data_IF_154306748317
#
_entry.id   IF_154306748317
#
_cell.length_a   1.000
_cell.length_b   1.000
_cell.length_c   1.000
_cell.angle_alpha   90.00
_cell.angle_beta   90.00
_cell.angle_gamma   90.00
#
_symmetry.space_group_name_H-M   'P 1'
#
loop_
_entity.id
_entity.type
_entity.pdbx_description
1 polymer ?
#
# COMPACT_ATOMS: atom_id res chain seq x y z
N UNK A 1 23.22 -17.19 31.52
CA UNK A 1 23.62 -18.02 30.98
C UNK A 1 23.18 -17.75 29.79
N UNK A 2 24.89 -17.25 29.41
CA UNK A 2 25.34 -16.81 28.04
C UNK A 2 24.95 -17.21 26.48
N UNK A 3 24.62 -18.28 26.84
CA UNK A 3 23.90 -18.66 25.46
C UNK A 3 22.21 -18.82 25.58
N UNK A 4 21.54 -18.06 26.29
CA UNK A 4 20.29 -17.74 26.36
C UNK A 4 20.05 -16.05 26.15
N UNK A 5 18.67 -15.77 25.74
CA UNK A 5 18.59 -14.38 25.76
C UNK A 5 17.51 -14.44 26.23
N UNK A 6 16.73 -13.25 27.46
CA UNK A 6 15.71 -12.84 27.79
C UNK A 6 14.44 -12.53 27.01
N UNK A 7 13.39 -12.92 27.21
CA UNK A 7 12.21 -12.35 26.37
C UNK A 7 11.74 -10.90 25.47
N UNK A 8 12.37 -10.39 26.51
CA UNK A 8 12.55 -8.56 26.29
C UNK A 8 13.54 -8.18 25.12
N UNK A 9 15.19 -9.26 25.19
CA UNK A 9 16.05 -8.40 24.68
C UNK A 9 15.71 -9.54 22.92
N UNK A 10 15.34 -10.84 23.22
CA UNK A 10 14.76 -11.40 21.85
C UNK A 10 13.93 -10.57 21.18
N UNK A 11 13.03 -10.29 21.67
CA UNK A 11 11.63 -9.62 21.19
C UNK A 11 12.34 -8.23 20.58
N UNK A 12 13.25 -7.16 20.91
CA UNK A 12 13.67 -6.11 20.03
C UNK A 12 14.54 -6.84 19.01
N UNK A 13 15.24 -8.15 19.01
CA UNK A 13 15.80 -8.97 17.70
C UNK A 13 14.78 -8.85 16.91
N UNK A 14 13.42 -9.22 17.23
CA UNK A 14 12.40 -10.21 16.61
C UNK A 14 11.58 -8.72 16.02
N UNK A 15 11.63 -7.69 16.65
CA UNK A 15 11.13 -6.35 15.80
C UNK A 15 12.24 -6.07 14.77
N UNK A 16 13.26 -5.95 14.94
CA UNK A 16 14.16 -5.60 14.06
C UNK A 16 14.48 -6.56 12.48
N UNK A 17 13.77 -7.96 12.75
CA UNK A 17 13.05 -8.82 11.75
C UNK A 17 12.25 -8.30 10.82
N UNK A 18 11.07 -7.72 11.54
CA UNK A 18 9.97 -7.57 11.30
C UNK A 18 9.53 -5.65 10.43
N UNK A 19 10.21 -5.04 11.55
CA UNK A 19 10.06 -3.79 10.79
C UNK A 19 10.96 -3.64 9.85
N UNK A 20 10.27 -2.58 9.06
CA UNK A 20 11.14 -1.92 8.06
C UNK A 20 11.03 -0.54 8.40
N UNK A 21 11.55 0.21 7.33
CA UNK A 21 12.02 2.12 7.34
C UNK A 21 10.14 2.54 7.29
N UNK A 22 9.99 3.85 8.19
CA UNK A 22 8.57 4.57 7.90
C UNK A 22 8.03 3.18 9.26
N UNK A 23 8.19 3.21 10.81
CA UNK A 23 8.00 2.18 11.43
C UNK A 23 8.74 2.19 12.82
N UNK A 24 7.62 2.25 13.57
CA UNK A 24 8.44 2.32 15.25
C UNK A 24 8.02 1.34 16.12
N UNK A 25 8.75 0.60 17.21
CA UNK A 25 7.99 0.04 17.75
C UNK A 25 7.09 0.82 18.98
N UNK A 26 6.31 -0.46 19.81
CA UNK A 26 5.82 0.05 20.64
C UNK A 26 6.67 -0.10 21.96
N UNK A 27 6.39 0.14 23.43
CA UNK A 27 7.12 -0.16 24.96
C UNK A 27 7.23 -1.86 24.65
N UNK A 28 8.35 -2.50 24.85
CA UNK A 28 8.17 -3.99 24.70
C UNK A 28 7.86 -4.40 26.25
N UNK A 29 7.08 -5.21 25.80
CA UNK A 29 6.55 -6.15 27.59
C UNK A 29 6.24 -7.60 27.38
N UNK A 30 6.74 -8.50 28.29
CA UNK A 30 6.52 -10.03 28.30
C UNK A 30 6.99 -9.96 26.94
N UNK A 31 8.15 -9.98 26.51
CA UNK A 31 8.34 -10.41 25.48
C UNK A 31 7.48 -10.31 23.82
N UNK A 32 7.06 -9.14 24.21
CA UNK A 32 5.86 -8.62 23.05
C UNK A 32 6.63 -7.27 22.89
N UNK A 33 6.16 -6.62 21.31
CA UNK A 33 6.58 -5.39 20.77
C UNK A 33 5.89 -5.39 19.41
N UNK A 34 4.73 -3.86 19.64
CA UNK A 34 3.86 -4.00 18.16
C UNK A 34 4.49 -3.29 17.17
N UNK A 35 4.54 -3.69 15.99
CA UNK A 35 4.69 -2.51 14.68
C UNK A 35 3.84 -1.56 14.35
N UNK A 36 4.44 -0.54 14.74
CA UNK A 36 3.74 1.21 14.30
C UNK A 36 3.94 1.93 13.10
N UNK A 37 2.76 2.11 12.41
CA UNK A 37 3.38 2.83 11.31
C UNK A 37 3.69 4.50 11.38
N UNK A 38 4.82 5.09 11.21
CA UNK A 38 5.33 6.13 10.98
C UNK A 38 4.54 7.02 9.97
N UNK A 39 4.02 6.44 8.69
CA UNK A 39 3.39 7.21 7.37
C UNK A 39 2.27 5.99 7.04
N UNK A 40 1.41 6.80 6.07
CA UNK A 40 0.65 6.23 5.18
C UNK A 40 1.13 5.90 4.08
N UNK A 41 0.98 4.85 3.68
CA UNK A 41 1.12 4.38 2.24
C UNK A 41 0.93 2.48 2.22
N UNK A 42 1.41 2.09 1.06
CA UNK A 42 0.63 0.71 1.48
C UNK A 42 1.82 -0.42 1.96
N UNK A 43 1.26 -1.05 2.77
CA UNK A 43 1.56 -1.90 3.44
C UNK A 43 2.39 -3.86 2.80
N UNK A 44 3.60 -3.70 2.86
CA UNK A 44 3.60 -5.19 2.24
C UNK A 44 4.32 -5.96 2.75
N UNK A 45 3.96 -7.59 2.96
CA UNK A 45 4.32 -8.50 3.69
C UNK A 45 5.06 -9.32 2.87
N UNK A 46 6.44 -9.89 3.52
CA UNK A 46 7.26 -10.54 2.89
C UNK A 46 6.61 -11.90 3.58
N UNK A 47 5.61 -13.03 2.86
CA UNK A 47 4.99 -14.11 3.43
C UNK A 47 5.81 -15.22 3.51
N UNK A 48 6.69 -14.92 2.88
CA UNK A 48 7.76 -16.80 2.75
C UNK A 48 8.87 -16.31 3.87
N UNK A 49 9.06 -15.43 4.36
CA UNK A 49 9.80 -14.85 5.36
C UNK A 49 9.52 -15.01 6.65
N UNK A 50 7.77 -14.40 6.52
CA UNK A 50 6.77 -14.52 7.81
C UNK A 50 6.55 -15.64 8.01
N UNK A 51 6.42 -17.08 7.18
CA UNK A 51 6.30 -17.92 7.33
C UNK A 51 7.40 -18.82 7.95
N UNK A 52 8.68 -18.41 7.08
CA UNK A 52 9.87 -19.46 7.86
C UNK A 52 10.54 -18.74 8.97
N UNK A 53 10.50 -17.78 9.86
CA UNK A 53 10.34 -17.23 11.28
C UNK A 53 9.72 -17.66 12.15
N UNK A 54 7.92 -17.91 11.79
CA UNK A 54 6.95 -18.55 12.70
C UNK A 54 7.43 -20.29 12.51
N UNK A 55 7.99 -20.75 11.76
CA UNK A 55 8.39 -22.41 11.58
C UNK A 55 9.13 -22.82 12.74
N UNK A 56 10.06 -21.52 13.27
CA UNK A 56 10.10 -21.82 14.62
C UNK A 56 10.13 -22.15 15.92
N UNK A 57 8.65 -22.19 16.11
CA UNK A 57 7.66 -22.28 16.89
C UNK A 57 7.73 -21.65 18.53
N UNK A 58 8.80 -21.04 18.36
CA UNK A 58 8.64 -20.12 20.26
C UNK A 58 9.01 -18.35 19.40
N UNK A 59 8.85 -17.96 18.15
CA UNK A 59 8.61 -17.21 17.69
C UNK A 59 7.34 -16.85 17.41
N UNK A 60 6.95 -15.58 17.44
CA UNK A 60 5.34 -15.40 16.85
C UNK A 60 5.23 -13.93 16.01
N UNK A 61 5.35 -13.85 14.71
CA UNK A 61 4.55 -12.58 14.22
C UNK A 61 3.36 -12.47 13.26
N UNK A 62 2.02 -11.83 14.16
CA UNK A 62 1.22 -11.69 13.25
C UNK A 62 1.09 -10.57 12.73
N UNK A 63 0.57 -10.10 11.46
CA UNK A 63 0.63 -9.33 10.60
C UNK A 63 -0.77 -8.97 10.00
N UNK A 64 -0.94 -7.42 9.62
CA UNK A 64 -2.48 -7.03 8.99
C UNK A 64 -2.01 -7.92 7.77
N UNK A 65 -3.17 -7.94 7.10
CA UNK A 65 -2.65 -8.67 5.53
C UNK A 65 -2.19 -7.67 4.58
N UNK A 66 -1.22 -7.71 3.88
CA UNK A 66 -0.19 -7.20 3.20
C UNK A 66 -1.47 -6.62 1.70
N UNK A 67 -0.79 -5.56 1.41
CA UNK A 67 -1.17 -5.26 0.06
C UNK A 67 -2.56 -4.32 0.16
N UNK A 68 -2.44 -3.82 1.57
CA UNK A 68 -3.50 -2.77 2.17
C UNK A 68 -3.13 -1.63 2.12
N UNK A 69 -3.76 -0.71 2.61
CA UNK A 69 -3.90 0.99 2.69
C UNK A 69 -3.49 1.07 4.65
N UNK A 70 -2.36 1.58 4.35
CA UNK A 70 -2.16 2.04 6.32
C UNK A 70 -1.93 3.00 7.05
N UNK A 71 -2.16 3.81 7.60
CA UNK A 71 -2.15 5.15 7.85
C UNK A 71 -1.22 5.38 9.40
N UNK A 72 -0.27 6.81 9.11
CA UNK A 72 0.32 6.71 10.77
C UNK A 72 -0.31 6.68 11.69
N UNK A 73 0.07 5.87 12.84
CA UNK A 73 -0.74 5.57 13.76
C UNK A 73 -1.12 4.05 13.87
N UNK A 74 -1.08 3.25 12.87
CA UNK A 74 -2.16 1.91 12.57
C UNK A 74 -0.90 0.77 12.87
N UNK A 75 -1.56 -0.03 13.96
CA UNK A 75 -0.74 -1.31 14.26
C UNK A 75 -0.36 -2.21 12.80
N UNK A 76 0.60 -2.83 12.65
CA UNK A 76 0.42 -3.44 11.32
C UNK A 76 1.07 -4.86 11.68
N UNK A 77 1.91 -5.44 12.77
CA UNK A 77 2.23 -6.33 13.49
C UNK A 77 2.18 -6.25 15.04
N UNK A 78 1.82 -7.42 15.71
CA UNK A 78 2.61 -8.42 16.74
C UNK A 78 3.20 -8.89 17.14
N UNK A 79 4.59 -8.73 17.34
CA UNK A 79 5.55 -9.35 17.69
C UNK A 79 5.37 -10.34 19.08
N UNK A 80 6.05 -11.47 19.46
CA UNK A 80 6.19 -12.35 20.26
C UNK A 80 6.64 -13.37 20.54
N UNK A 81 7.69 -13.48 21.88
CA UNK A 81 8.90 -14.42 22.31
C UNK A 81 7.84 -15.16 23.23
N UNK A 82 7.36 -16.20 22.86
CA UNK A 82 6.54 -17.53 23.78
C UNK A 82 7.45 -17.53 24.66
N UNK A 83 8.62 -18.26 25.23
CA UNK A 83 9.41 -18.80 26.27
C UNK A 83 9.93 -17.50 26.65
N UNK A 84 10.37 -17.23 28.33
CA UNK A 84 10.76 -16.22 29.16
C UNK A 84 11.96 -15.93 28.74
N UNK A 85 12.65 -17.36 28.09
CA UNK A 85 14.40 -17.03 27.92
C UNK A 85 14.24 -17.89 26.50
N UNK A 86 15.11 -18.08 25.42
CA UNK A 86 15.23 -18.46 24.76
C UNK A 86 16.75 -18.82 23.68
N UNK A 87 17.05 -19.54 23.19
CA UNK A 87 18.26 -19.78 22.83
C UNK A 87 19.09 -18.64 21.68
N UNK A 88 20.37 -18.30 22.02
CA UNK A 88 21.09 -17.22 21.45
C UNK A 88 20.92 -17.87 20.25
N UNK A 89 21.60 -18.91 19.77
CA UNK A 89 21.78 -19.83 18.23
C UNK A 89 19.92 -19.39 17.46
N UNK A 90 19.15 -19.86 18.14
CA UNK A 90 17.58 -19.77 17.77
C UNK A 90 17.49 -18.34 16.93
N UNK A 91 17.46 -17.16 17.39
CA UNK A 91 17.83 -16.21 17.09
C UNK A 91 18.60 -15.55 16.04
N UNK A 92 20.12 -16.14 16.52
CA UNK A 92 20.60 -15.81 15.14
C UNK A 92 20.13 -16.24 13.76
N UNK A 93 20.01 -17.63 13.92
CA UNK A 93 19.27 -18.70 12.54
C UNK A 93 17.75 -18.12 12.30
N UNK A 94 17.43 -17.44 12.76
CA UNK A 94 16.04 -16.83 12.61
C UNK A 94 16.47 -15.26 11.57
N UNK A 95 17.21 -14.79 12.73
CA UNK A 95 18.00 -13.24 11.74
C UNK A 95 18.57 -13.50 10.74
N UNK A 96 19.07 -14.43 10.17
CA UNK A 96 19.84 -14.85 9.17
C UNK A 96 18.50 -14.85 7.71
N UNK A 97 17.52 -15.23 8.17
CA UNK A 97 16.25 -15.16 7.15
C UNK A 97 15.81 -13.99 6.75
N UNK A 98 16.18 -12.79 7.43
CA UNK A 98 16.09 -11.70 7.15
C UNK A 98 17.24 -10.48 7.43
N UNK A 99 18.26 -10.97 6.93
CA UNK A 99 19.73 -10.26 6.91
C UNK A 99 19.08 -9.49 5.71
N UNK A 100 19.25 -9.59 4.70
CA UNK A 100 19.33 -8.59 3.20
C UNK A 100 17.90 -7.70 3.35
N UNK A 101 16.72 -8.09 3.87
CA UNK A 101 14.96 -7.09 4.36
C UNK A 101 14.63 -7.76 5.15
N UNK A 102 13.67 -7.31 5.73
CA UNK A 102 13.03 -7.37 7.07
C UNK A 102 11.08 -7.77 6.30
N UNK A 103 10.68 -8.08 7.11
CA UNK A 103 9.32 -8.98 6.84
C UNK A 103 8.33 -7.82 6.38
N UNK A 104 8.11 -6.70 6.98
CA UNK A 104 7.06 -5.84 6.80
C UNK A 104 7.86 -4.49 5.90
N UNK A 105 7.40 -4.26 4.58
CA UNK A 105 7.76 -2.66 4.10
C UNK A 105 6.63 -1.78 3.79
N UNK A 106 6.36 -0.55 4.09
CA UNK A 106 5.46 0.38 3.76
C UNK A 106 5.83 1.31 2.37
N UNK A 107 5.59 1.36 1.33
CA UNK A 107 5.46 1.97 0.26
C UNK A 107 4.34 3.37 0.84
N UNK A 108 5.02 4.16 0.98
CA UNK A 108 4.64 5.74 0.62
C UNK A 108 4.15 6.42 -0.49
N UNK A 109 2.82 6.60 -0.42
CA UNK A 109 2.03 7.39 -1.17
C UNK A 109 2.49 8.68 -2.19
N UNK A 110 3.00 8.33 -3.41
CA UNK A 110 3.54 9.34 -4.30
C UNK A 110 2.34 10.43 -4.70
N UNK A 111 1.91 9.77 -5.46
CA UNK A 111 0.72 10.52 -6.33
C UNK A 111 -0.04 11.30 -5.92
N UNK A 112 0.33 12.67 -6.07
CA UNK A 112 -0.63 13.95 -5.52
C UNK A 112 -2.04 14.89 -6.28
N UNK A 113 -1.69 14.16 -8.01
CA UNK A 113 -2.07 14.86 -8.55
C UNK A 113 -3.06 13.76 -9.85
N UNK A 114 -4.23 13.87 -9.95
CA UNK A 114 -5.19 13.15 -11.15
C UNK A 114 -6.00 13.88 -11.65
N UNK A 115 -6.23 13.25 -12.87
CA UNK A 115 -6.95 13.81 -13.65
C UNK A 115 -8.14 12.54 -13.98
N UNK A 116 -9.19 12.90 -14.32
CA UNK A 116 -10.32 12.57 -14.70
C UNK A 116 -11.36 12.92 -16.13
N UNK A 117 -11.29 12.01 -17.01
CA UNK A 117 -11.23 12.30 -18.13
C UNK A 117 -12.65 11.61 -18.86
N UNK A 118 -13.45 11.83 -18.65
CA UNK A 118 -15.10 11.50 -18.91
C UNK A 118 -15.43 11.41 -20.40
N UNK A 119 -15.73 10.39 -20.86
CA UNK A 119 -16.02 10.05 -22.30
C UNK A 119 -18.02 9.55 -22.25
N UNK A 120 -18.52 9.99 -23.47
CA UNK A 120 -19.23 9.76 -23.95
C UNK A 120 -20.22 10.91 -24.45
N UNK A 121 -21.18 10.35 -25.31
CA UNK A 121 -21.77 11.89 -26.17
C UNK A 121 -22.95 12.03 -25.02
N UNK A 122 -23.64 10.94 -24.40
CA UNK A 122 -24.40 10.88 -23.72
C UNK A 122 -23.95 12.38 -22.40
N UNK A 123 -23.04 11.98 -22.06
CA UNK A 123 -22.56 12.83 -20.35
C UNK A 123 -22.23 14.22 -21.56
N UNK A 124 -21.48 14.26 -22.56
CA UNK A 124 -20.76 15.26 -23.05
C UNK A 124 -21.89 16.37 -23.53
N UNK A 125 -23.24 16.22 -24.35
CA UNK A 125 -24.51 16.99 -24.56
C UNK A 125 -25.28 16.88 -23.66
N UNK A 126 -24.80 16.84 -21.86
CA UNK A 126 -25.61 16.60 -20.97
C UNK A 126 -27.09 15.86 -20.97
N UNK A 127 -26.93 15.30 -21.73
CA UNK A 127 -28.53 14.17 -21.81
C UNK A 127 -28.23 13.20 -20.51
N UNK A 128 -27.10 13.05 -19.86
CA UNK A 128 -27.36 12.04 -19.17
C UNK A 128 -26.31 13.12 -17.93
N UNK A 129 -26.01 13.41 -16.50
CA UNK A 129 -25.12 13.75 -15.90
C UNK A 129 -24.29 12.34 -15.30
N UNK A 130 -22.74 13.42 -15.45
CA UNK A 130 -21.85 12.52 -14.95
C UNK A 130 -21.57 12.20 -13.71
N UNK A 131 -21.65 10.66 -13.57
CA UNK A 131 -22.21 10.18 -11.78
C UNK A 131 -21.06 9.35 -11.59
N UNK A 132 -19.40 9.23 -12.23
CA UNK A 132 -18.43 8.67 -12.43
C UNK A 132 -17.52 9.50 -11.51
N UNK A 133 -17.67 10.88 -12.06
CA UNK A 133 -16.61 12.08 -11.41
C UNK A 133 -16.69 12.09 -9.85
N UNK A 134 -17.88 12.18 -9.80
CA UNK A 134 -18.00 12.77 -7.94
C UNK A 134 -17.59 11.49 -7.15
N UNK A 135 -17.63 10.69 -7.71
CA UNK A 135 -17.23 8.80 -6.83
C UNK A 135 -15.44 8.86 -6.65
N UNK A 136 -15.46 9.11 -7.77
CA UNK A 136 -13.74 8.81 -8.07
C UNK A 136 -13.04 10.19 -7.06
N UNK A 137 -13.52 11.22 -7.21
CA UNK A 137 -12.85 12.27 -6.88
C UNK A 137 -12.63 11.98 -5.35
N UNK A 138 -14.13 11.37 -4.89
CA UNK A 138 -14.18 10.96 -3.52
C UNK A 138 -12.93 10.11 -3.26
N UNK A 139 -12.63 9.26 -3.49
CA UNK A 139 -11.92 8.02 -3.61
C UNK A 139 -10.83 8.11 -3.70
N UNK A 140 -9.84 9.16 -4.67
CA UNK A 140 -8.85 9.36 -4.27
C UNK A 140 -8.24 10.71 -3.30
N UNK A 141 -9.29 11.38 -3.15
CA UNK A 141 -8.88 12.23 -1.72
C UNK A 141 -8.73 11.41 -0.44
N UNK A 142 -9.24 10.02 -0.40
CA UNK A 142 -9.27 9.49 0.46
C UNK A 142 -7.40 9.00 0.95
N UNK A 143 -7.04 8.92 -0.51
CA UNK A 143 -5.54 8.66 -0.48
C UNK A 143 -4.75 9.69 -0.65
N UNK A 144 -5.38 11.09 -0.04
CA UNK A 144 -4.43 12.33 -0.41
C UNK A 144 -3.96 12.79 -1.66
N UNK A 145 -5.03 12.64 -2.37
CA UNK A 145 -4.67 12.55 -4.36
C UNK A 145 -5.72 14.02 -4.70
N UNK A 146 -5.34 15.23 -5.42
CA UNK A 146 -6.30 15.67 -5.38
C UNK A 146 -6.51 15.75 -6.92
N UNK A 147 -8.17 16.06 -7.48
CA UNK A 147 -8.63 16.07 -9.20
C UNK A 147 -7.97 17.64 -9.44
N UNK A 148 -6.69 17.59 -9.68
CA UNK A 148 -6.59 18.97 -10.53
C UNK A 148 -7.17 18.86 -12.29
N UNK A 149 -7.45 18.31 -13.04
CA UNK A 149 -7.61 18.01 -13.97
C UNK A 149 -8.79 17.50 -14.23
N UNK A 150 -10.37 17.61 -14.47
CA UNK A 150 -11.11 17.42 -15.29
C UNK A 150 -11.93 17.81 -16.58
N UNK A 151 -12.36 16.96 -17.66
CA UNK A 151 -12.68 16.75 -19.17
C UNK A 151 -13.51 16.00 -19.42
N UNK A 152 -14.18 16.85 -20.48
CA UNK A 152 -15.41 15.76 -20.63
C UNK A 152 -15.37 15.40 -22.11
N UNK A 153 -15.36 14.57 -22.84
CA UNK A 153 -15.29 14.20 -24.12
C UNK A 153 -16.43 13.57 -24.57
N UNK A 154 -16.77 14.16 -26.27
CA UNK A 154 -17.37 13.02 -26.87
C UNK A 154 -16.82 12.03 -27.62
N UNK A 155 -17.14 10.96 -27.79
CA UNK A 155 -16.74 9.76 -28.71
C UNK A 155 -15.50 9.84 -29.80
N UNK A 156 -14.46 10.94 -29.52
CA UNK A 156 -13.63 11.25 -30.61
C UNK A 156 -12.01 10.96 -30.02
N UNK A 157 -12.02 9.69 -30.78
CA UNK A 157 -10.04 9.50 -30.13
C UNK A 157 -9.40 10.25 -30.27
N UNK A 158 -9.28 11.20 -31.38
CA UNK A 158 -8.28 12.54 -31.31
C UNK A 158 -8.18 13.59 -30.07
N UNK A 159 -9.46 13.61 -29.95
CA UNK A 159 -9.78 14.51 -28.68
C UNK A 159 -9.80 13.84 -27.22
N UNK A 160 -9.85 12.71 -27.03
CA UNK A 160 -9.49 12.03 -25.61
C UNK A 160 -8.10 11.35 -25.72
N UNK A 161 -7.32 10.91 -26.93
CA UNK A 161 -6.19 11.13 -26.64
C UNK A 161 -5.22 12.57 -26.49
N UNK A 162 -5.86 14.02 -27.08
CA UNK A 162 -5.24 15.22 -26.61
C UNK A 162 -5.51 15.42 -25.42
N UNK A 163 -6.29 14.90 -24.84
CA UNK A 163 -6.91 15.60 -23.33
C UNK A 163 -6.14 14.74 -22.66
N UNK A 164 -5.79 13.28 -22.65
CA UNK A 164 -4.87 12.58 -21.66
C UNK A 164 -3.29 13.15 -22.29
N UNK A 165 -2.90 13.57 -23.08
CA UNK A 165 -1.37 14.39 -23.54
C UNK A 165 -1.72 15.52 -22.91
N UNK A 166 -2.87 16.42 -22.81
CA UNK A 166 -2.36 17.80 -21.92
C UNK A 166 -2.80 17.33 -20.52
N UNK A 167 -3.28 16.60 -19.92
CA UNK A 167 -3.00 15.98 -18.77
C UNK A 167 -1.43 15.55 -18.50
N UNK A 168 -1.06 14.89 -19.49
CA UNK A 168 0.86 14.39 -18.84
C UNK A 168 1.52 15.63 -18.97
N UNK A 169 1.13 16.51 -19.88
CA UNK A 169 2.26 17.53 -19.93
C UNK A 169 1.94 18.61 -18.57
N UNK A 170 0.34 18.61 -18.52
CA UNK A 170 0.73 19.40 -17.09
C UNK A 170 1.33 18.90 -15.51
N UNK A 171 1.73 17.55 -15.53
CA UNK A 171 2.31 16.84 -14.96
C UNK A 171 1.27 16.46 -14.01
N UNK A 172 0.46 15.62 -14.36
CA UNK A 172 -0.49 15.21 -13.49
C UNK A 172 0.08 13.16 -13.61
N UNK A 173 -0.26 12.82 -12.33
CA UNK A 173 0.41 11.52 -11.89
C UNK A 173 0.03 10.13 -12.20
N UNK A 174 -1.60 10.31 -11.95
CA UNK A 174 -2.54 9.16 -12.77
C UNK A 174 -3.73 9.58 -13.43
N UNK A 175 -4.15 8.99 -14.72
CA UNK A 175 -5.49 9.40 -15.54
C UNK A 175 -6.36 8.45 -15.25
N UNK A 176 -7.80 8.93 -14.29
CA UNK A 176 -8.58 8.11 -15.22
C UNK A 176 -9.34 8.24 -15.98
N UNK A 177 -9.52 7.18 -17.05
CA UNK A 177 -10.68 7.92 -17.79
C UNK A 177 -11.91 7.05 -17.66
N UNK A 178 -12.97 7.21 -18.05
CA UNK A 178 -14.58 6.86 -17.72
C UNK A 178 -15.39 7.11 -18.81
N UNK A 179 -15.95 6.01 -19.16
CA UNK A 179 -17.12 6.06 -20.17
C UNK A 179 -16.37 5.61 -21.43
N UNK A 180 -17.00 4.95 -22.30
CA UNK A 180 -16.94 4.42 -23.93
C UNK A 180 -15.51 3.20 -23.99
N UNK A 181 -16.01 2.36 -22.79
CA UNK A 181 -15.20 1.42 -22.50
C UNK A 181 -15.78 0.19 -22.60
N UNK A 182 -16.94 -0.19 -23.12
CA UNK A 182 -17.73 -1.24 -23.70
C UNK A 182 -17.00 -1.79 -24.58
N UNK A 183 -17.91 -3.17 -24.88
CA UNK A 183 -17.38 -3.93 -26.74
C UNK A 183 -17.92 -3.14 -27.57
N UNK A 184 -18.93 -2.08 -27.70
CA UNK A 184 -19.61 -1.41 -28.48
C UNK A 184 -18.76 -0.95 -29.08
N UNK A 185 -18.44 -0.89 -30.66
CA UNK A 185 -18.04 -0.62 -31.85
C UNK A 185 -17.89 0.97 -32.14
N UNK A 186 -18.86 1.93 -31.21
CA UNK A 186 -18.63 2.99 -30.96
C UNK A 186 -18.09 3.60 -29.83
N UNK A 187 -17.50 2.71 -29.19
CA UNK A 187 -16.82 3.09 -27.90
C UNK A 187 -15.01 3.14 -28.16
N UNK A 188 -14.90 4.47 -28.12
CA UNK A 188 -13.47 5.03 -28.66
C UNK A 188 -12.30 5.48 -27.79
N UNK A 189 -12.66 5.05 -26.26
CA UNK A 189 -12.15 5.29 -25.08
C UNK A 189 -10.76 4.06 -25.18
N UNK A 190 -10.64 3.09 -25.35
CA UNK A 190 -9.65 2.09 -25.26
C UNK A 190 -8.86 2.10 -26.65
N UNK A 191 -9.33 2.75 -27.40
CA UNK A 191 -8.21 3.22 -28.81
C UNK A 191 -7.43 4.87 -28.48
N UNK A 192 -8.29 5.18 -27.88
CA UNK A 192 -7.63 6.37 -27.85
C UNK A 192 -6.57 6.60 -26.02
N UNK A 193 -6.11 5.93 -25.58
CA UNK A 193 -5.42 5.85 -24.14
C UNK A 193 -4.13 4.69 -25.00
#
# INVERSE_FOLDING_TARGET
DETMLHENDAAEILYHMTAGENMHPSEVKEGKIEVIADSDGLLKVDRERLKKVNSFGELMIATRHGNTAVKKGDKLAGTRIIPLVIKKEKMEKASEICSDAPILKILPFTMKKAAVITTGNEVFYGRIKDGFTPVIEKKINEFGVEMAFHETFNDDDKKITKGCLDAVNAGIDIIFCTGGMSVDPDDKTPLAI
#
